data_IF_181328664214
#
_entry.id   IF_181328664214
#
_cell.length_a   1.000
_cell.length_b   1.000
_cell.length_c   1.000
_cell.angle_alpha   90.00
_cell.angle_beta   90.00
_cell.angle_gamma   90.00
#
_symmetry.space_group_name_H-M   'P 1'
#
loop_
_entity.id
_entity.type
_entity.pdbx_description
1 polymer ?
#
# COMPACT_ATOMS: atom_id res chain seq x y z
N UNK A 1 -46.92 66.09 17.20
CA UNK A 1 -45.45 66.06 16.19
C UNK A 1 -44.82 65.11 17.05
N UNK A 2 -44.72 63.67 16.03
CA UNK A 2 -43.87 62.62 16.32
C UNK A 2 -42.57 62.95 17.03
N UNK A 3 -42.11 63.17 18.11
CA UNK A 3 -40.81 63.46 18.14
C UNK A 3 -39.71 62.05 17.61
N UNK A 4 -39.11 61.59 17.01
CA UNK A 4 -38.29 61.18 16.47
C UNK A 4 -36.83 61.07 17.31
N UNK A 5 -36.32 60.01 18.47
CA UNK A 5 -35.37 60.27 19.05
C UNK A 5 -34.28 60.19 18.02
N UNK A 6 -33.04 60.58 17.62
CA UNK A 6 -31.85 60.73 16.82
C UNK A 6 -30.66 60.44 18.08
N UNK A 7 -29.84 60.07 17.18
CA UNK A 7 -28.61 60.23 17.92
C UNK A 7 -28.35 59.71 19.53
N UNK A 8 -27.59 60.56 20.60
CA UNK A 8 -28.14 59.99 21.84
C UNK A 8 -29.16 59.91 22.94
N UNK A 9 -30.20 60.51 22.19
CA UNK A 9 -31.87 60.08 22.92
C UNK A 9 -32.46 58.76 21.75
N UNK A 10 -31.69 58.26 20.91
CA UNK A 10 -32.37 56.91 20.07
C UNK A 10 -32.64 55.80 21.27
N UNK A 11 -33.66 55.06 21.26
CA UNK A 11 -34.12 53.92 21.84
C UNK A 11 -33.54 52.61 21.07
N UNK A 12 -33.78 51.05 21.77
CA UNK A 12 -33.61 50.10 20.78
C UNK A 12 -34.11 49.37 21.99
N UNK A 13 -34.83 48.24 21.07
CA UNK A 13 -36.00 46.78 21.95
C UNK A 13 -34.22 45.87 21.74
N UNK A 14 -34.56 45.43 23.85
CA UNK A 14 -33.74 44.05 23.96
C UNK A 14 -34.13 43.03 23.53
N UNK A 15 -33.48 42.08 22.75
CA UNK A 15 -33.60 40.96 21.84
C UNK A 15 -34.56 40.24 22.78
N UNK A 16 -34.19 40.24 23.98
CA UNK A 16 -34.37 39.14 25.63
C UNK A 16 -36.01 39.58 26.03
N UNK A 17 -36.24 40.86 26.19
CA UNK A 17 -37.39 41.26 26.88
C UNK A 17 -38.24 41.66 25.85
N UNK A 18 -38.02 42.22 24.98
CA UNK A 18 -38.77 43.02 24.14
C UNK A 18 -38.74 44.66 24.78
N UNK A 19 -38.60 44.91 25.65
CA UNK A 19 -38.86 46.15 26.38
C UNK A 19 -37.50 46.88 25.59
N UNK A 20 -38.37 48.43 25.72
CA UNK A 20 -37.12 49.37 24.73
C UNK A 20 -36.06 50.57 26.24
N UNK A 21 -35.31 50.58 25.93
CA UNK A 21 -34.20 50.73 26.43
C UNK A 21 -33.36 51.93 25.91
N UNK A 22 -32.87 52.96 26.25
CA UNK A 22 -31.81 53.45 25.69
C UNK A 22 -30.55 53.39 25.13
N UNK A 23 -30.47 53.51 23.80
CA UNK A 23 -29.40 52.99 22.91
C UNK A 23 -28.29 52.76 23.30
N UNK A 24 -27.77 54.02 24.07
CA UNK A 24 -26.33 54.24 24.98
C UNK A 24 -26.29 52.94 25.77
N UNK A 25 -27.73 51.93 26.61
CA UNK A 25 -27.56 51.27 27.72
C UNK A 25 -27.37 49.89 27.26
N UNK A 26 -27.30 49.21 25.77
CA UNK A 26 -27.80 48.92 24.95
C UNK A 26 -26.19 47.92 24.64
N UNK A 27 -25.70 46.44 25.01
CA UNK A 27 -24.61 46.01 25.13
C UNK A 27 -25.25 44.56 24.12
N UNK A 28 -23.91 44.40 22.80
CA UNK A 28 -23.77 42.89 22.42
C UNK A 28 -23.82 41.93 23.29
N UNK A 29 -24.48 40.90 23.43
CA UNK A 29 -23.69 39.92 23.95
C UNK A 29 -22.88 38.39 23.25
N UNK A 30 -22.41 37.40 23.98
CA UNK A 30 -21.63 36.89 22.93
C UNK A 30 -22.35 35.83 21.91
N UNK A 31 -23.33 35.62 21.98
CA UNK A 31 -24.26 35.33 21.46
C UNK A 31 -24.79 35.94 20.10
N UNK A 32 -24.57 37.36 20.26
CA UNK A 32 -25.09 38.13 19.62
C UNK A 32 -26.13 39.34 19.42
N UNK A 33 -26.91 38.06 20.38
CA UNK A 33 -27.89 39.57 21.17
C UNK A 33 -27.43 41.00 21.44
N UNK A 34 -28.52 41.56 21.24
CA UNK A 34 -28.43 42.82 21.95
C UNK A 34 -29.85 43.57 22.70
N UNK A 35 -28.72 43.77 24.23
CA UNK A 35 -29.77 43.58 25.14
C UNK A 35 -29.21 44.77 26.36
N UNK A 36 -30.03 45.13 27.00
CA UNK A 36 -30.14 46.02 28.15
C UNK A 36 -28.90 45.91 28.94
N UNK A 37 -27.67 46.38 29.55
CA UNK A 37 -26.81 46.01 30.22
C UNK A 37 -27.29 45.62 31.94
N UNK A 38 -28.66 45.50 32.37
CA UNK A 38 -29.08 45.01 33.20
C UNK A 38 -29.72 43.52 33.21
N UNK A 39 -29.98 43.06 31.83
CA UNK A 39 -30.16 41.91 31.12
C UNK A 39 -28.67 41.22 30.64
N UNK A 40 -27.55 41.52 30.61
CA UNK A 40 -26.53 41.10 30.02
C UNK A 40 -26.04 39.93 30.52
N UNK A 41 -25.47 38.69 30.27
CA UNK A 41 -24.93 37.24 30.17
C UNK A 41 -23.84 37.26 29.87
N UNK A 42 -23.03 36.80 30.64
CA UNK A 42 -21.53 37.07 30.28
C UNK A 42 -21.84 35.20 30.12
N UNK A 43 -20.54 34.88 28.80
CA UNK A 43 -20.98 33.58 28.35
C UNK A 43 -20.14 32.59 29.31
N UNK A 44 -20.90 31.49 29.21
CA UNK A 44 -20.56 30.64 30.05
C UNK A 44 -19.17 29.80 30.15
N UNK A 45 -18.15 30.06 30.83
CA UNK A 45 -16.84 29.15 31.01
C UNK A 45 -16.52 27.86 30.31
N UNK A 46 -17.93 27.10 30.11
CA UNK A 46 -18.10 25.60 29.54
C UNK A 46 -17.88 25.87 28.23
N UNK A 47 -18.31 27.01 27.41
CA UNK A 47 -18.34 27.30 26.20
C UNK A 47 -17.41 27.81 25.39
N UNK A 48 -16.31 27.89 26.29
CA UNK A 48 -14.89 28.26 25.98
C UNK A 48 -14.04 26.87 25.87
N UNK A 49 -13.33 26.33 24.86
CA UNK A 49 -12.57 25.08 25.47
C UNK A 49 -11.29 25.88 26.44
N UNK A 50 -11.22 25.25 27.32
CA UNK A 50 -10.13 25.29 28.05
C UNK A 50 -8.92 25.20 27.10
N UNK A 51 -7.89 26.53 27.76
CA UNK A 51 -6.98 26.88 26.81
C UNK A 51 -6.09 25.34 27.30
N UNK A 52 -6.10 24.32 26.75
CA UNK A 52 -5.09 23.01 27.05
C UNK A 52 -3.45 23.74 26.59
N UNK A 53 -2.57 24.19 27.65
CA UNK A 53 -1.73 23.99 27.83
C UNK A 53 -0.66 23.59 27.33
N UNK A 54 -0.77 24.00 25.49
CA UNK A 54 0.12 23.23 24.67
C UNK A 54 1.11 23.05 24.88
N UNK A 55 1.54 21.92 24.68
CA UNK A 55 2.95 21.47 24.93
C UNK A 55 4.08 22.35 23.56
N UNK A 56 4.71 23.44 23.54
CA UNK A 56 5.11 24.13 22.76
C UNK A 56 5.72 23.54 21.76
N UNK A 57 5.73 22.25 21.95
CA UNK A 57 6.64 21.65 20.31
C UNK A 57 5.44 20.82 19.59
N UNK A 58 4.25 20.51 19.95
CA UNK A 58 3.17 20.03 19.74
C UNK A 58 2.80 20.84 18.02
N UNK A 59 3.26 20.32 17.60
CA UNK A 59 2.80 20.61 16.01
C UNK A 59 1.48 20.61 15.60
N UNK A 60 0.69 22.00 15.31
CA UNK A 60 -0.80 22.20 14.89
C UNK A 60 -1.65 21.45 13.89
N UNK A 61 -0.59 20.78 12.75
CA UNK A 61 -1.42 19.89 11.76
C UNK A 61 -0.19 18.88 11.97
N UNK A 62 0.26 17.99 12.23
CA UNK A 62 1.45 16.85 11.87
C UNK A 62 0.58 16.06 11.28
N UNK A 63 0.79 15.56 10.23
CA UNK A 63 0.75 14.87 9.15
C UNK A 63 1.93 13.82 8.94
N UNK A 64 1.68 12.45 10.14
CA UNK A 64 2.92 11.70 9.89
C UNK A 64 3.36 11.15 8.87
N UNK A 65 4.01 10.52 8.81
CA UNK A 65 4.57 9.30 7.29
C UNK A 65 3.40 8.54 7.43
N UNK A 66 3.42 7.95 6.01
CA UNK A 66 2.28 7.10 6.03
C UNK A 66 3.04 5.59 6.22
N UNK A 67 2.70 5.43 7.41
CA UNK A 67 3.61 3.71 7.74
C UNK A 67 2.86 2.44 7.63
N UNK A 68 1.62 2.89 6.65
CA UNK A 68 1.15 1.89 6.18
C UNK A 68 1.73 0.93 4.93
N UNK A 69 1.81 -0.34 5.22
CA UNK A 69 2.53 -1.05 4.07
C UNK A 69 1.56 -0.76 2.33
N UNK A 70 2.25 -0.66 1.75
CA UNK A 70 1.34 -0.93 0.35
C UNK A 70 0.19 -1.96 0.23
N UNK A 71 -1.13 -1.61 -0.30
CA UNK A 71 -1.84 -2.73 -0.61
C UNK A 71 -1.71 -3.10 -2.18
N UNK A 72 -1.86 -4.44 -2.40
CA UNK A 72 -2.17 -5.01 -3.68
C UNK A 72 -2.92 -3.94 -4.73
N UNK A 73 -2.86 -4.40 -5.54
CA UNK A 73 -3.45 -3.33 -6.60
C UNK A 73 -4.61 -4.14 -7.48
N UNK A 74 -5.39 -3.79 -8.13
CA UNK A 74 -6.10 -4.77 -8.99
C UNK A 74 -5.64 -4.47 -10.31
N UNK A 75 -5.51 -5.90 -10.95
CA UNK A 75 -4.59 -5.92 -12.45
C UNK A 75 -6.28 -5.90 -13.40
N UNK A 76 -6.15 -5.08 -14.65
CA UNK A 76 -7.17 -5.41 -15.86
C UNK A 76 -7.90 -6.79 -15.97
N UNK A 77 -8.89 -6.74 -16.88
CA UNK A 77 -9.26 -7.97 -17.11
C UNK A 77 -8.29 -8.52 -18.00
N UNK A 78 -7.55 -10.19 -17.89
CA UNK A 78 -6.93 -10.76 -18.65
C UNK A 78 -5.59 -9.73 -18.99
N UNK A 79 -4.60 -9.33 -17.61
CA UNK A 79 -3.71 -8.64 -17.68
C UNK A 79 -2.46 -9.14 -18.48
N UNK A 80 -2.32 -10.44 -18.20
CA UNK A 80 -1.15 -11.06 -19.24
C UNK A 80 -0.75 -11.45 -20.31
N UNK A 81 -0.45 -11.23 -20.73
CA UNK A 81 0.42 -11.02 -22.41
C UNK A 81 1.64 -11.89 -22.68
N UNK A 82 1.80 -12.91 -23.14
CA UNK A 82 3.29 -13.80 -23.46
C UNK A 82 2.97 -13.96 -25.52
N UNK A 83 3.93 -13.84 -26.08
CA UNK A 83 4.55 -13.87 -27.24
C UNK A 83 5.19 -15.53 -27.19
N UNK A 84 4.57 -16.37 -28.02
CA UNK A 84 5.80 -17.56 -28.55
C UNK A 84 7.33 -17.62 -28.52
N UNK A 85 8.10 -18.50 -27.95
CA UNK A 85 9.21 -18.03 -28.13
C UNK A 85 9.93 -17.04 -27.13
N UNK A 86 9.23 -15.89 -26.83
CA UNK A 86 9.74 -15.12 -25.73
C UNK A 86 9.75 -15.55 -24.20
N UNK A 87 10.41 -14.52 -23.44
CA UNK A 87 10.42 -15.69 -21.71
C UNK A 87 9.90 -14.01 -21.01
N UNK A 88 9.71 -12.82 -22.17
CA UNK A 88 8.73 -11.50 -21.79
C UNK A 88 7.61 -11.93 -21.61
N UNK A 89 7.17 -11.57 -20.32
CA UNK A 89 5.75 -11.33 -20.20
C UNK A 89 5.41 -10.17 -19.85
N UNK A 90 4.74 -9.82 -20.85
CA UNK A 90 3.83 -7.85 -20.55
C UNK A 90 2.83 -7.80 -19.57
N UNK A 91 2.66 -6.95 -19.15
CA UNK A 91 1.41 -6.84 -17.85
C UNK A 91 0.48 -5.18 -18.31
N UNK A 92 -0.59 -5.98 -18.33
CA UNK A 92 -1.33 -4.50 -18.38
C UNK A 92 -1.43 -3.85 -16.73
N UNK A 93 -1.16 -2.35 -16.89
CA UNK A 93 -1.10 -1.66 -15.57
C UNK A 93 -1.30 -0.01 -15.85
N UNK A 94 -2.93 0.27 -16.09
CA UNK A 94 -3.06 1.58 -16.97
C UNK A 94 -2.61 3.13 -15.78
N UNK A 95 -2.23 2.44 -14.58
CA UNK A 95 -1.66 3.72 -14.22
C UNK A 95 -0.30 3.27 -13.44
N UNK A 96 0.42 2.27 -14.04
CA UNK A 96 1.60 2.14 -13.59
C UNK A 96 2.25 3.38 -14.02
N UNK A 97 3.43 4.40 -12.57
CA UNK A 97 3.85 5.37 -12.69
C UNK A 97 5.12 4.81 -11.66
N UNK A 98 6.13 5.08 -12.56
CA UNK A 98 7.35 4.63 -12.30
C UNK A 98 8.47 6.32 -11.53
N UNK A 99 8.47 6.59 -10.80
CA UNK A 99 9.26 7.78 -10.50
C UNK A 99 10.47 7.36 -10.73
N UNK A 100 10.85 8.10 -11.55
CA UNK A 100 12.02 8.05 -12.05
C UNK A 100 13.31 8.11 -10.82
N UNK A 101 13.61 7.21 -10.25
CA UNK A 101 14.51 7.08 -9.47
C UNK A 101 15.54 6.00 -9.54
N UNK A 102 16.28 6.48 -10.60
CA UNK A 102 17.32 5.88 -11.18
C UNK A 102 17.71 4.06 -11.14
N UNK A 103 16.70 3.48 -11.85
CA UNK A 103 16.33 2.30 -12.55
C UNK A 103 16.66 0.89 -11.04
N UNK A 104 15.78 1.72 -9.16
CA UNK A 104 15.63 0.19 -8.61
C UNK A 104 14.61 -0.57 -9.33
N UNK A 105 15.15 -1.80 -8.90
CA UNK A 105 14.40 -3.10 -9.65
C UNK A 105 13.33 -3.24 -8.31
N UNK A 106 11.79 -3.12 -8.58
CA UNK A 106 10.99 -3.51 -7.66
C UNK A 106 10.52 -5.19 -7.93
N UNK A 107 10.19 -5.99 -7.05
CA UNK A 107 9.47 -6.78 -7.09
C UNK A 107 8.38 -6.89 -6.55
N UNK A 108 7.44 -7.60 -7.12
CA UNK A 108 6.23 -7.52 -6.97
C UNK A 108 5.30 -9.13 -7.33
N UNK A 109 4.61 -9.32 -6.26
CA UNK A 109 3.91 -11.00 -5.90
C UNK A 109 2.42 -10.48 -7.00
N UNK A 110 2.18 -11.62 -7.73
CA UNK A 110 0.82 -11.62 -8.05
C UNK A 110 0.09 -13.00 -7.42
N UNK A 111 -1.61 -12.46 -7.27
CA UNK A 111 -2.22 -13.40 -6.98
C UNK A 111 -3.19 -13.18 -7.38
N UNK A 112 -4.27 -14.10 -7.55
CA UNK A 112 -5.66 -14.41 -8.32
C UNK A 112 -5.25 -14.87 -9.78
N UNK A 113 -4.35 -15.42 -9.84
CA UNK A 113 -4.30 -15.80 -11.51
C UNK A 113 -4.65 -17.19 -12.19
N UNK A 114 -5.76 -16.72 -13.14
CA UNK A 114 -6.41 -17.94 -13.82
C UNK A 114 -6.08 -17.79 -14.94
N UNK A 115 -5.36 -19.38 -15.37
CA UNK A 115 -5.20 -19.45 -16.67
C UNK A 115 -5.83 -19.86 -17.54
N UNK A 116 -6.13 -19.35 -18.88
CA UNK A 116 -6.78 -20.18 -19.84
C UNK A 116 -6.71 -21.54 -20.25
N UNK A 117 -7.31 -22.58 -20.76
CA UNK A 117 -6.69 -23.80 -21.43
C UNK A 117 -5.45 -23.00 -22.68
N UNK A 118 -4.55 -24.05 -22.29
CA UNK A 118 -3.39 -24.04 -23.41
C UNK A 118 -2.35 -22.77 -22.79
N UNK A 119 -2.48 -22.20 -21.70
CA UNK A 119 -1.43 -21.01 -21.94
C UNK A 119 -0.82 -21.21 -20.14
N UNK A 120 -0.32 -22.16 -20.07
CA UNK A 120 0.96 -22.50 -18.76
C UNK A 120 1.87 -21.57 -18.60
N UNK A 121 2.56 -20.81 -19.94
CA UNK A 121 3.07 -19.74 -18.97
C UNK A 121 2.49 -18.68 -18.13
N UNK A 122 1.55 -18.63 -18.37
CA UNK A 122 0.47 -18.06 -17.28
C UNK A 122 0.46 -18.17 -15.88
N UNK A 123 0.52 -19.48 -15.81
CA UNK A 123 0.43 -20.28 -14.48
C UNK A 123 1.05 -20.09 -13.85
N UNK A 124 2.56 -19.89 -14.54
CA UNK A 124 4.18 -19.55 -14.10
C UNK A 124 4.26 -17.97 -13.41
N UNK A 125 3.66 -17.39 -13.41
CA UNK A 125 3.63 -15.71 -12.63
C UNK A 125 3.07 -15.89 -11.48
N UNK A 126 2.49 -16.89 -11.04
CA UNK A 126 1.91 -16.82 -9.47
C UNK A 126 2.96 -17.96 -8.66
N UNK A 127 3.62 -17.20 -8.09
CA UNK A 127 5.13 -18.66 -7.60
C UNK A 127 4.39 -18.72 -6.26
N UNK A 128 3.75 -19.96 -5.91
CA UNK A 128 3.35 -20.55 -4.40
C UNK A 128 4.43 -22.04 -4.18
N UNK A 129 4.68 -22.00 -3.00
CA UNK A 129 5.06 -23.55 -2.93
C UNK A 129 5.21 -23.73 -1.25
N UNK A 130 5.44 -24.81 -0.69
CA UNK A 130 5.48 -25.23 0.99
C UNK A 130 7.00 -25.43 1.58
N UNK A 131 7.09 -24.91 2.70
CA UNK A 131 8.36 -25.76 3.04
C UNK A 131 8.35 -27.38 3.23
N UNK A 132 8.88 -27.79 2.57
CA UNK A 132 9.78 -29.64 2.76
C UNK A 132 9.74 -29.81 4.43
N UNK A 133 11.02 -29.36 4.81
CA UNK A 133 11.16 -29.49 6.25
C UNK A 133 11.31 -28.21 6.68
N UNK A 134 11.28 -28.35 8.57
CA UNK A 134 11.45 -27.69 9.28
C UNK A 134 13.08 -26.86 9.04
N UNK A 135 12.61 -25.65 9.37
CA UNK A 135 14.14 -24.71 9.12
C UNK A 135 14.20 -23.58 10.65
N UNK A 136 15.29 -23.21 11.31
CA UNK A 136 15.61 -22.57 11.45
C UNK A 136 16.10 -21.02 11.55
N UNK A 137 15.72 -20.11 12.57
CA UNK A 137 16.07 -18.71 11.83
C UNK A 137 16.85 -18.54 11.19
N UNK A 138 18.25 -19.13 11.57
CA UNK A 138 19.71 -18.68 11.15
C UNK A 138 20.23 -19.91 9.78
N UNK A 139 18.69 -20.47 9.52
CA UNK A 139 19.43 -21.00 8.00
C UNK A 139 19.39 -20.59 6.76
N UNK A 140 20.76 -20.53 6.28
CA UNK A 140 21.13 -20.33 5.14
C UNK A 140 20.79 -21.39 3.88
N UNK A 141 20.30 -22.13 3.68
CA UNK A 141 19.45 -23.11 2.91
C UNK A 141 18.05 -23.38 3.37
N UNK A 142 17.35 -22.92 2.18
CA UNK A 142 15.73 -23.76 2.05
C UNK A 142 15.59 -24.56 1.25
N UNK A 143 14.74 -25.57 1.75
CA UNK A 143 14.16 -26.58 0.81
C UNK A 143 12.55 -26.31 0.48
N UNK A 144 12.28 -26.40 -0.66
CA UNK A 144 10.71 -26.07 -1.06
C UNK A 144 9.97 -27.46 -1.40
N UNK A 145 9.06 -27.86 -1.25
CA UNK A 145 7.88 -29.37 -1.77
C UNK A 145 8.25 -29.11 -3.20
N UNK A 146 8.24 -29.97 -3.91
CA UNK A 146 8.28 -30.17 -5.41
C UNK A 146 6.48 -29.61 -5.62
N UNK A 147 6.85 -28.41 -6.65
CA UNK A 147 5.21 -28.14 -7.08
C UNK A 147 5.82 -26.98 -8.32
N UNK A 148 4.16 -26.80 -9.12
CA UNK A 148 4.51 -25.99 -9.93
C UNK A 148 4.88 -24.62 -10.03
N UNK A 149 4.73 -24.35 -9.03
CA UNK A 149 5.68 -22.40 -8.44
C UNK A 149 6.76 -22.71 -8.02
N UNK A 150 7.43 -23.87 -7.11
CA UNK A 150 8.52 -23.56 -6.82
C UNK A 150 9.78 -23.86 -8.21
N UNK A 151 9.05 -24.57 -9.42
CA UNK A 151 10.44 -24.80 -10.75
C UNK A 151 10.06 -23.70 -11.07
N UNK A 152 9.87 -22.11 -11.08
CA UNK A 152 10.08 -21.07 -11.92
C UNK A 152 10.12 -19.64 -10.87
N UNK A 153 11.18 -20.23 -9.51
CA UNK A 153 11.64 -19.44 -8.98
C UNK A 153 13.02 -18.72 -9.27
N UNK A 154 13.27 -17.37 -9.90
CA UNK A 154 13.85 -16.63 -10.35
C UNK A 154 15.25 -16.92 -9.55
N UNK A 155 16.29 -16.89 -10.18
CA UNK A 155 18.08 -16.48 -8.95
C UNK A 155 17.65 -15.06 -8.82
N UNK A 156 18.26 -14.67 -7.80
CA UNK A 156 18.96 -13.55 -6.94
C UNK A 156 17.54 -12.81 -6.73
N UNK A 157 16.96 -13.02 -5.94
CA UNK A 157 15.05 -12.92 -5.74
C UNK A 157 15.05 -13.26 -4.09
N UNK A 158 13.39 -13.00 -3.74
CA UNK A 158 13.07 -12.89 -2.56
C UNK A 158 11.83 -13.91 -2.45
N UNK A 159 11.84 -14.66 -1.28
CA UNK A 159 10.20 -15.24 -1.30
C UNK A 159 9.87 -14.76 0.06
N UNK A 160 8.70 -15.05 0.25
CA UNK A 160 7.97 -14.74 1.28
C UNK A 160 7.51 -15.87 2.31
N UNK A 161 8.10 -16.28 3.63
CA UNK A 161 7.11 -17.93 3.85
C UNK A 161 5.94 -16.78 5.17
N UNK A 162 5.12 -17.65 4.76
CA UNK A 162 3.37 -16.98 5.95
C UNK A 162 3.81 -17.66 7.26
N UNK A 163 3.89 -17.25 7.99
CA UNK A 163 3.59 -17.24 9.80
C UNK A 163 2.01 -16.77 10.20
N UNK A 164 1.31 -17.27 11.08
CA UNK A 164 -0.03 -16.78 11.53
C UNK A 164 1.00 -17.01 12.82
N UNK A 165 0.26 -16.14 13.77
CA UNK A 165 1.01 -15.84 15.31
C UNK A 165 -0.48 -16.62 15.71
N UNK A 166 -0.31 -17.65 16.50
CA UNK A 166 -1.27 -18.23 17.07
C UNK A 166 -2.44 -17.90 18.39
N UNK A 167 -1.16 -16.59 18.85
CA UNK A 167 -2.17 -15.93 20.30
C UNK A 167 -2.56 -14.76 19.18
N UNK A 168 -2.44 -14.11 18.63
CA UNK A 168 -3.14 -12.99 18.00
C UNK A 168 -3.88 -12.63 17.02
N UNK A 169 -3.41 -14.14 15.96
CA UNK A 169 -4.19 -14.06 14.43
C UNK A 169 -3.59 -13.25 13.55
N UNK A 170 -2.17 -13.06 14.22
CA UNK A 170 -1.97 -12.25 13.16
C UNK A 170 -0.77 -12.25 12.11
N UNK A 171 -0.99 -12.19 10.63
CA UNK A 171 0.26 -12.29 10.10
C UNK A 171 1.42 -11.76 10.37
N UNK A 172 2.73 -12.84 10.67
CA UNK A 172 4.15 -12.26 10.96
C UNK A 172 5.19 -13.02 10.22
N UNK A 173 4.97 -12.46 8.63
CA UNK A 173 5.56 -13.44 7.35
C UNK A 173 6.97 -12.94 7.59
N UNK A 174 7.91 -13.70 7.04
CA UNK A 174 9.28 -13.82 6.69
C UNK A 174 9.85 -13.52 5.54
N UNK A 175 10.47 -12.10 4.89
CA UNK A 175 10.79 -12.11 3.88
C UNK A 175 12.50 -12.84 3.59
N UNK A 176 13.06 -13.97 2.69
CA UNK A 176 13.93 -14.44 2.77
C UNK A 176 14.35 -13.51 1.21
N UNK A 177 16.10 -13.63 0.97
CA UNK A 177 16.29 -12.95 -0.04
C UNK A 177 17.03 -14.39 0.10
N UNK A 178 17.86 -14.53 -1.54
CA UNK A 178 18.72 -15.87 -2.09
C UNK A 178 19.31 -15.57 -3.32
N UNK A 179 20.25 -16.36 -3.28
CA UNK A 179 21.05 -16.12 -4.26
C UNK A 179 20.87 -17.05 -5.69
N UNK A 180 20.81 -18.81 -5.44
CA UNK A 180 20.54 -19.22 -5.98
C UNK A 180 19.21 -20.79 -5.94
N UNK A 181 18.68 -21.17 -7.16
CA UNK A 181 18.10 -21.66 -7.19
C UNK A 181 18.52 -22.97 -7.67
N UNK A 182 17.93 -24.19 -7.05
CA UNK A 182 19.02 -25.88 -7.59
C UNK A 182 17.36 -26.30 -7.59
N UNK A 183 17.19 -27.41 -8.40
CA UNK A 183 15.99 -28.24 -8.15
C UNK A 183 16.72 -29.58 -8.67
N UNK A 184 16.05 -30.92 -7.67
CA UNK A 184 16.70 -32.42 -7.36
C UNK A 184 15.85 -32.62 -8.64
N UNK A 185 16.67 -33.53 -10.10
CA UNK A 185 15.84 -34.17 -10.86
C UNK A 185 14.99 -35.02 -10.42
N UNK A 186 14.70 -35.93 -9.33
CA UNK A 186 14.65 -36.94 -9.02
C UNK A 186 13.22 -36.87 -8.22
N UNK A 187 13.20 -36.25 -7.29
CA UNK A 187 12.09 -35.71 -6.20
C UNK A 187 11.42 -34.26 -6.72
N UNK A 188 12.13 -33.66 -7.50
CA UNK A 188 11.46 -32.24 -7.99
C UNK A 188 11.83 -31.20 -6.71
N UNK A 189 12.82 -31.25 -6.03
CA UNK A 189 12.67 -30.64 -4.51
C UNK A 189 13.45 -29.47 -4.84
N UNK A 190 12.84 -27.93 -4.44
CA UNK A 190 14.07 -26.98 -4.78
C UNK A 190 14.18 -26.47 -3.48
N UNK A 191 16.15 -26.63 -3.77
CA UNK A 191 16.62 -26.04 -3.06
C UNK A 191 17.54 -24.68 -2.90
N UNK A 192 16.60 -23.14 -2.36
CA UNK A 192 17.14 -22.14 -2.36
C UNK A 192 18.50 -22.11 -1.25
N UNK A 193 19.18 -21.68 -2.51
CA UNK A 193 20.83 -21.19 -1.40
C UNK A 193 21.02 -19.85 -1.28
N UNK A 194 22.54 -19.94 -0.46
CA UNK A 194 22.53 -18.34 0.08
C UNK A 194 21.71 -17.30 0.65
N UNK A 195 20.60 -18.24 1.80
CA UNK A 195 19.76 -17.31 1.95
C UNK A 195 20.06 -16.54 3.14
N UNK A 196 19.42 -15.32 2.96
CA UNK A 196 20.00 -13.96 4.19
C UNK A 196 17.87 -13.83 4.49
N UNK A 197 17.97 -14.24 5.94
CA UNK A 197 16.52 -14.17 6.86
C UNK A 197 16.44 -12.99 7.09
N UNK A 198 14.80 -12.63 7.43
CA UNK A 198 14.37 -11.57 8.10
C UNK A 198 14.73 -10.04 7.07
N UNK A 199 14.98 -10.13 5.62
CA UNK A 199 14.62 -9.00 4.90
C UNK A 199 13.91 -8.40 4.71
N UNK A 200 13.74 -7.34 3.77
CA UNK A 200 12.78 -6.37 2.97
C UNK A 200 12.98 -7.01 1.32
N UNK A 201 12.15 -7.39 0.58
CA UNK A 201 12.10 -6.74 -0.65
C UNK A 201 11.81 -5.46 -1.46
N UNK A 202 12.59 -4.95 -2.04
CA UNK A 202 11.89 -3.28 -2.49
C UNK A 202 10.92 -3.24 -3.46
N UNK A 203 10.02 -2.28 -3.35
CA UNK A 203 8.55 -2.70 -4.46
C UNK A 203 8.76 -1.17 -4.37
N UNK A 204 8.22 -0.29 -5.76
CA UNK A 204 8.35 0.97 -6.22
C UNK A 204 9.52 1.49 -5.33
N UNK A 205 10.89 1.62 -5.40
CA UNK A 205 11.62 2.41 -4.83
C UNK A 205 11.54 2.59 -3.46
N UNK A 206 11.04 2.08 -2.88
CA UNK A 206 10.62 2.32 -1.10
C UNK A 206 11.23 1.20 -0.76
N UNK A 207 11.75 1.28 0.38
CA UNK A 207 12.50 0.30 1.18
C UNK A 207 11.78 -0.20 2.34
N UNK A 208 11.35 -1.17 2.62
CA UNK A 208 10.33 -1.10 3.77
C UNK A 208 11.56 -2.28 4.99
N UNK A 209 10.61 -1.64 6.38
CA UNK A 209 11.36 -2.12 7.41
C UNK A 209 11.90 -4.12 7.54
N UNK A 210 12.63 -4.16 7.78
CA UNK A 210 13.31 -5.87 7.80
C UNK A 210 12.31 -6.39 8.13
N UNK A 211 11.72 -7.47 7.97
CA UNK A 211 11.08 -8.70 8.64
C UNK A 211 11.95 -9.41 9.83
N UNK A 212 11.17 -10.07 10.45
CA UNK A 212 11.79 -10.84 11.63
C UNK A 212 12.38 -12.09 11.77
N UNK A 213 13.35 -12.53 11.20
CA UNK A 213 14.18 -14.32 11.25
C UNK A 213 13.15 -14.85 12.15
N UNK A 214 13.10 -15.92 12.07
CA UNK A 214 12.15 -17.13 12.80
C UNK A 214 11.79 -18.56 12.26
N UNK A 215 11.91 -19.69 13.38
CA UNK A 215 11.79 -20.56 12.90
C UNK A 215 10.37 -20.99 11.92
N UNK A 216 10.59 -21.96 11.16
CA UNK A 216 9.32 -22.36 10.08
C UNK A 216 8.91 -23.79 10.15
N UNK A 217 7.79 -24.24 10.24
CA UNK A 217 7.64 -26.14 10.23
C UNK A 217 7.50 -26.11 8.39
N UNK A 218 7.76 -27.50 8.68
CA UNK A 218 7.93 -27.81 7.04
C UNK A 218 5.92 -27.93 6.73
N UNK A 219 5.77 -27.38 5.28
CA UNK A 219 4.39 -27.57 5.26
C UNK A 219 4.06 -25.52 4.96
N UNK A 220 4.72 -25.09 5.90
CA UNK A 220 4.76 -23.27 6.25
C UNK A 220 4.68 -23.05 4.11
N UNK A 221 3.29 -22.19 3.61
CA UNK A 221 3.33 -21.53 2.34
C UNK A 221 4.68 -20.67 2.47
N UNK A 222 4.87 -20.61 1.27
CA UNK A 222 5.77 -20.03 0.45
C UNK A 222 5.58 -19.26 -1.18
N UNK A 223 6.14 -17.57 -0.87
CA UNK A 223 5.11 -17.21 -2.28
C UNK A 223 6.54 -16.21 -2.80
N UNK A 224 6.44 -16.76 -4.31
CA UNK A 224 7.98 -16.20 -4.38
C UNK A 224 6.99 -14.57 -5.14
N UNK A 225 8.49 -13.57 -5.60
CA UNK A 225 8.44 -12.59 -6.36
C UNK A 225 9.17 -12.50 -7.64
N UNK A 226 8.24 -11.51 -8.67
CA UNK A 226 9.01 -10.98 -10.15
C UNK A 226 9.35 -10.07 -9.81
N UNK A 227 10.83 -9.71 -10.58
CA UNK A 227 11.61 -8.76 -10.70
C UNK A 227 10.90 -7.82 -12.18
N UNK A 228 10.15 -6.71 -11.99
CA UNK A 228 9.60 -6.15 -13.03
C UNK A 228 10.76 -5.22 -13.62
N UNK A 229 10.62 -5.50 -14.96
CA UNK A 229 11.35 -4.84 -16.03
C UNK A 229 10.52 -3.68 -16.67
N UNK A 230 10.80 -2.33 -17.01
CA UNK A 230 10.12 -1.11 -17.40
C UNK A 230 10.30 -1.74 -19.37
N UNK A 231 9.07 -1.77 -19.94
CA UNK A 231 9.30 -1.32 -21.11
C UNK A 231 9.69 0.01 -21.88
N UNK A 232 10.47 0.46 -22.49
CA UNK A 232 10.62 1.66 -22.82
C UNK A 232 10.15 2.10 -23.93
N UNK A 233 9.40 1.08 -25.01
CA UNK A 233 8.65 1.71 -25.87
C UNK A 233 7.21 2.03 -25.27
N UNK A 234 6.93 1.91 -24.14
CA UNK A 234 5.30 1.84 -23.93
C UNK A 234 4.83 3.56 -22.87
N UNK A 235 5.92 4.53 -23.17
CA UNK A 235 5.34 5.61 -22.46
C UNK A 235 3.97 5.79 -23.47
N UNK A 236 3.21 6.31 -22.19
CA UNK A 236 1.94 7.17 -22.53
C UNK A 236 2.41 8.64 -23.11
N UNK A 237 1.88 8.91 -24.38
CA UNK A 237 2.23 10.71 -25.06
C UNK A 237 1.06 11.39 -23.83
N UNK A 238 1.77 11.57 -22.68
CA UNK A 238 0.72 12.85 -21.60
C UNK A 238 1.80 13.83 -21.90
N UNK A 239 1.71 15.21 -21.48
CA UNK A 239 2.58 16.23 -21.44
C UNK A 239 2.95 16.17 -20.19
N UNK A 240 3.84 15.29 -19.36
CA UNK A 240 3.99 15.33 -18.18
C UNK A 240 5.79 15.79 -17.95
N UNK A 241 5.75 16.82 -16.63
CA UNK A 241 7.31 17.03 -16.42
C UNK A 241 8.34 15.98 -16.50
N UNK A 242 9.75 16.62 -16.76
CA UNK A 242 10.51 14.88 -17.19
C UNK A 242 10.63 13.91 -16.24
N UNK A 243 10.77 14.31 -15.30
CA UNK A 243 10.46 13.36 -14.01
C UNK A 243 9.20 12.36 -13.56
N UNK A 244 8.55 12.14 -14.35
CA UNK A 244 7.72 11.31 -13.88
C UNK A 244 6.97 11.02 -15.50
N UNK A 245 7.32 9.40 -15.85
CA UNK A 245 6.89 8.71 -16.81
C UNK A 245 6.01 8.14 -16.54
N UNK A 246 4.98 7.76 -16.91
CA UNK A 246 3.46 6.73 -16.37
C UNK A 246 3.65 5.92 -17.81
N UNK A 247 3.55 4.68 -17.52
CA UNK A 247 3.39 3.40 -18.06
C UNK A 247 2.14 2.80 -18.21
N UNK A 248 1.56 2.19 -19.57
CA UNK A 248 0.20 1.42 -19.38
C UNK A 248 0.49 0.15 -19.25
N UNK A 249 2.02 -0.04 -19.04
CA UNK A 249 2.30 -1.56 -19.31
C UNK A 249 3.71 -2.01 -18.25
N UNK A 250 3.86 -2.49 -17.64
CA UNK A 250 5.52 -3.55 -17.70
C UNK A 250 5.30 -4.70 -17.69
N UNK A 251 6.79 -5.33 -17.72
CA UNK A 251 7.38 -6.55 -18.28
C UNK A 251 8.03 -7.16 -17.13
N UNK A 252 8.04 -8.80 -16.56
CA UNK A 252 8.30 -9.29 -15.92
C UNK A 252 9.00 -10.34 -17.01
N UNK A 253 10.08 -11.09 -16.77
CA UNK A 253 10.87 -12.02 -16.81
C UNK A 253 10.44 -13.24 -16.24
N UNK A 254 10.50 -14.32 -17.12
CA UNK A 254 9.90 -15.40 -17.17
C UNK A 254 11.33 -16.70 -17.39
N UNK A 255 11.55 -17.63 -16.41
CA UNK A 255 12.49 -18.46 -16.71
C UNK A 255 12.32 -19.04 -18.30
N UNK A 256 11.38 -19.71 -18.35
CA UNK A 256 11.45 -20.28 -19.67
C UNK A 256 10.74 -19.53 -20.74
N UNK A 257 11.32 -20.15 -22.23
CA UNK A 257 10.45 -19.46 -23.30
C UNK A 257 9.08 -20.30 -23.39
N UNK A 258 8.02 -19.21 -23.88
CA UNK A 258 6.66 -19.27 -23.44
C UNK A 258 6.56 -20.48 -24.81
N UNK A 259 5.92 -21.71 -24.85
CA UNK A 259 5.47 -22.20 -25.82
C UNK A 259 4.24 -22.11 -26.68
N UNK A 260 3.72 -20.86 -25.90
CA UNK A 260 2.51 -20.50 -27.36
C UNK A 260 2.33 -18.84 -26.88
N UNK A 261 1.95 -18.06 -27.99
CA UNK A 261 0.93 -16.99 -27.66
C UNK A 261 -0.21 -16.87 -26.79
N UNK A 262 -0.21 -16.13 -25.61
CA UNK A 262 -1.42 -16.06 -25.25
C UNK A 262 -1.73 -14.97 -23.87
N UNK A 263 -2.94 -14.71 -23.35
CA UNK A 263 -3.40 -13.54 -22.89
C UNK A 263 -3.90 -14.44 -21.72
N UNK A 264 -4.12 -13.76 -20.69
CA UNK A 264 -5.07 -14.14 -19.65
C UNK A 264 -4.89 -13.63 -18.17
N UNK A 265 -4.98 -14.05 -17.12
CA UNK A 265 -4.74 -13.83 -15.89
C UNK A 265 -6.53 -13.80 -15.03
N UNK A 266 -7.40 -13.15 -15.64
CA UNK A 266 -8.81 -13.12 -15.40
C UNK A 266 -9.08 -11.80 -14.69
N UNK A 267 -10.37 -11.98 -14.08
CA UNK A 267 -10.74 -10.72 -13.14
C UNK A 267 -10.59 -10.23 -12.30
N UNK A 268 -9.42 -11.21 -11.17
CA UNK A 268 -9.41 -10.75 -10.07
C UNK A 268 -8.00 -10.89 -9.81
N UNK A 269 -6.94 -10.82 -10.42
CA UNK A 269 -5.84 -10.43 -10.66
C UNK A 269 -5.41 -9.28 -9.94
N UNK A 270 -4.22 -9.74 -8.41
CA UNK A 270 -3.80 -8.47 -8.08
C UNK A 270 -2.49 -8.48 -8.17
N UNK A 271 -1.69 -7.50 -7.88
CA UNK A 271 -0.36 -7.19 -7.67
C UNK A 271 -0.10 -6.10 -6.76
N UNK A 272 0.82 -6.52 -6.33
CA UNK A 272 1.90 -5.82 -4.98
C UNK A 272 2.88 -6.44 -4.45
N UNK A 273 3.65 -5.86 -3.07
CA UNK A 273 4.65 -6.13 -2.55
C UNK A 273 4.49 -7.70 -2.13
N UNK A 274 6.07 -8.33 -2.17
CA UNK A 274 5.99 -9.41 -1.48
C UNK A 274 5.13 -9.50 -0.52
N UNK A 275 5.42 -8.96 0.71
CA UNK A 275 4.75 -9.21 1.79
C UNK A 275 4.14 -7.98 2.36
N UNK A 276 2.75 -8.26 1.56
CA UNK A 276 1.51 -7.62 1.69
C UNK A 276 0.98 -8.02 3.14
N UNK A 277 0.81 -7.70 3.92
CA UNK A 277 0.25 -8.06 5.55
C UNK A 277 -1.14 -7.69 5.13
N UNK A 278 -2.24 -8.62 4.67
CA UNK A 278 -3.19 -8.57 4.39
C UNK A 278 -4.23 -9.35 5.70
#
# INVERSE_FOLDING_TARGET
>A
MSKYATGKHSKAISDRSGMEFPYREMVREWNGSFVHYTEYEPKQPQLEPKPIGGDGVALLNVRPDRTEFPTPDFLPNNPFSITNGTKIMTVSFPDYSTEAQGGELNYVRFQGVKTPVGARSIEQIELSSTLNADISAAATSITLSAGDGSFYLPNNSYVVIEKINSETGRYENEVVSYVSVSIHIDTGIVTLSDCVRGTAAPFRGETFPNTTASSHLAGAKVFGCRLVSIDPDTVVTGAQPATIQQYNRFTVDMIQNSTSTATGGGLQCTVGPLNDRS
#
